data_IF_068378900686
#
_entry.id   IF_068378900686
#
_cell.length_a   1.000
_cell.length_b   1.000
_cell.length_c   1.000
_cell.angle_alpha   90.00
_cell.angle_beta   90.00
_cell.angle_gamma   90.00
#
_symmetry.space_group_name_H-M   'P 1'
#
loop_
_entity.id
_entity.type
_entity.pdbx_description
1 polymer ?
#
# COMPACT_ATOMS: atom_id res chain seq x y z
N UNK A 1 -11.34 24.53 9.50
CA UNK A 1 -10.68 23.34 9.31
C UNK A 1 -11.02 22.36 9.15
N UNK A 2 -11.32 21.37 8.21
CA UNK A 2 -11.92 20.03 8.55
C UNK A 2 -10.95 19.20 9.31
N UNK A 3 -11.96 18.12 10.37
CA UNK A 3 -10.67 17.24 11.25
C UNK A 3 -10.35 16.16 10.43
N UNK A 4 -8.82 16.14 9.89
CA UNK A 4 -8.16 14.69 9.40
C UNK A 4 -8.90 13.69 10.59
N UNK A 5 -9.77 12.75 9.64
CA UNK A 5 -9.42 11.39 10.75
C UNK A 5 -8.31 11.05 11.55
N UNK A 6 -7.88 10.87 12.33
CA UNK A 6 -6.90 10.11 13.13
C UNK A 6 -6.41 8.53 12.31
N UNK A 7 -6.24 8.18 10.98
CA UNK A 7 -6.35 7.24 10.04
C UNK A 7 -5.41 7.45 8.58
N UNK A 8 -4.79 8.38 8.76
CA UNK A 8 -4.16 8.22 7.39
C UNK A 8 -3.63 7.18 6.81
N UNK A 9 -3.51 7.46 5.26
CA UNK A 9 -3.49 6.22 4.78
C UNK A 9 -1.59 5.27 5.24
N UNK A 10 -1.73 4.03 5.41
CA UNK A 10 -0.77 3.42 5.86
C UNK A 10 0.65 3.61 4.94
N UNK A 11 0.42 3.78 3.90
CA UNK A 11 1.36 4.56 2.30
C UNK A 11 1.00 5.23 1.66
N UNK A 12 2.17 6.00 1.72
CA UNK A 12 1.07 7.23 1.22
C UNK A 12 1.49 6.76 -0.64
N UNK A 13 0.47 7.62 -2.01
CA UNK A 13 0.89 7.31 -3.30
C UNK A 13 2.05 7.57 -3.21
N UNK A 14 2.82 6.82 -4.14
CA UNK A 14 4.15 7.10 -4.99
C UNK A 14 5.09 5.91 -3.79
N UNK A 15 4.90 5.73 -2.88
CA UNK A 15 5.75 4.65 -2.25
C UNK A 15 5.55 3.38 -2.74
N UNK A 16 7.21 2.75 -2.70
CA UNK A 16 7.23 1.58 -3.66
C UNK A 16 7.11 0.62 -2.59
N UNK A 17 6.64 -0.57 -2.63
CA UNK A 17 5.92 -1.90 -1.85
C UNK A 17 6.68 -2.76 -2.50
N UNK A 18 7.08 -3.93 -1.76
CA UNK A 18 6.81 -5.64 -2.28
C UNK A 18 5.92 -6.39 -1.66
N UNK A 19 5.52 -7.27 -2.68
CA UNK A 19 4.62 -7.83 -2.32
C UNK A 19 5.39 -9.21 -2.72
N UNK A 20 5.43 -10.89 -1.86
CA UNK A 20 5.84 -11.73 -1.71
C UNK A 20 5.28 -12.29 -2.91
N UNK A 21 3.87 -12.15 -3.34
CA UNK A 21 3.68 -13.05 -4.84
C UNK A 21 3.46 -12.20 -5.84
N UNK A 22 3.75 -10.87 -5.77
CA UNK A 22 3.26 -10.07 -7.52
C UNK A 22 4.78 -9.42 -7.18
N UNK A 23 5.94 -9.40 -6.54
CA UNK A 23 7.58 -8.81 -6.64
C UNK A 23 6.35 -7.01 -6.19
N UNK A 24 7.38 -6.72 -6.64
CA UNK A 24 7.69 -5.07 -6.54
C UNK A 24 6.42 -4.07 -7.37
N UNK A 25 5.91 -3.07 -6.54
CA UNK A 25 4.75 -2.29 -7.01
C UNK A 25 4.81 -0.76 -6.19
N UNK A 26 4.15 -0.37 -6.97
CA UNK A 26 4.32 1.77 -6.50
C UNK A 26 2.75 2.03 -6.41
N UNK A 27 2.28 2.02 -4.95
CA UNK A 27 1.01 2.68 -4.48
C UNK A 27 0.78 4.01 -5.08
N UNK A 28 -0.02 3.49 -6.00
CA UNK A 28 -1.26 4.27 -6.80
C UNK A 28 -2.38 4.86 -5.80
N UNK A 29 -3.28 4.64 -4.77
CA UNK A 29 -3.80 5.34 -3.33
C UNK A 29 -3.92 4.08 -2.74
N UNK A 30 -3.52 5.54 -1.63
CA UNK A 30 -3.83 4.78 0.03
C UNK A 30 -5.23 4.89 0.35
N UNK A 31 -6.15 4.47 0.59
CA UNK A 31 -6.88 4.42 1.63
C UNK A 31 -6.91 4.01 3.07
N UNK A 32 -8.34 4.22 4.17
CA UNK A 32 -7.53 3.74 5.05
C UNK A 32 -7.75 2.40 5.81
N UNK A 33 -8.46 1.64 5.00
CA UNK A 33 -9.21 -0.12 4.99
C UNK A 33 -8.51 -0.51 3.89
N UNK A 34 -7.64 0.14 2.23
CA UNK A 34 -7.46 -0.33 1.59
C UNK A 34 -5.84 0.38 1.11
N UNK A 35 -5.18 -0.62 0.06
CA UNK A 35 -4.43 0.24 -0.87
C UNK A 35 -4.32 -0.39 -2.08
N UNK A 36 -4.40 0.57 -3.09
CA UNK A 36 -4.62 0.00 -4.60
C UNK A 36 -2.77 0.22 -5.00
N UNK A 37 -2.40 -0.81 -5.80
CA UNK A 37 -0.69 -0.87 -5.89
C UNK A 37 -0.54 -1.67 -7.37
N UNK A 38 0.10 -0.46 -8.07
CA UNK A 38 0.77 -1.02 -9.05
C UNK A 38 1.87 -2.22 -9.26
N UNK A 39 1.79 -3.09 -9.24
CA UNK A 39 2.71 -4.34 -9.40
C UNK A 39 3.80 -4.36 -10.77
N UNK A 40 4.58 -4.10 -11.34
CA UNK A 40 5.15 -4.51 -12.07
C UNK A 40 4.93 -5.75 -13.01
N UNK A 41 4.72 -6.59 -12.64
CA UNK A 41 4.67 -8.03 -13.26
C UNK A 41 3.66 -8.34 -13.46
N UNK A 42 2.38 -7.49 -11.97
CA UNK A 42 0.69 -8.64 -12.39
C UNK A 42 -0.31 -7.17 -12.92
N UNK A 43 0.35 -5.48 -12.88
CA UNK A 43 -0.34 -4.64 -12.87
C UNK A 43 -1.65 -4.12 -11.36
N UNK A 44 -1.95 -3.52 -11.72
CA UNK A 44 -2.62 -2.67 -10.54
C UNK A 44 -3.43 -3.83 -9.28
N UNK A 45 -3.24 -3.81 -8.51
CA UNK A 45 -3.81 -4.83 -7.29
C UNK A 45 -4.52 -4.03 -6.19
N UNK A 46 -5.61 -4.12 -5.83
CA UNK A 46 -6.08 -3.54 -4.31
C UNK A 46 -6.03 -4.47 -3.80
N UNK A 47 -5.22 -3.83 -2.13
CA UNK A 47 -4.85 -5.06 -0.80
C UNK A 47 -6.15 -4.98 0.51
N UNK A 48 -6.38 -4.99 0.66
CA UNK A 48 -6.62 -4.73 2.25
C UNK A 48 -5.75 -4.65 3.37
N UNK A 49 -5.88 -3.63 3.84
CA UNK A 49 -5.18 -2.75 4.36
C UNK A 49 -4.57 -3.56 6.15
N UNK A 50 -5.77 -3.79 6.45
CA UNK A 50 -5.86 -5.29 7.74
C UNK A 50 -5.19 -6.60 6.84
N UNK A 51 -5.30 -6.87 6.18
CA UNK A 51 -4.78 -8.02 5.56
C UNK A 51 -3.13 -7.98 5.50
N UNK A 52 -2.68 -6.94 5.10
CA UNK A 52 -1.58 -5.81 4.70
C UNK A 52 -0.72 -5.96 6.40
N UNK A 53 -1.33 -5.97 7.12
CA UNK A 53 -0.75 -5.70 8.51
C UNK A 53 -0.81 -6.60 8.96
N UNK A 54 -1.87 -8.01 9.04
CA UNK A 54 -1.86 -8.88 10.06
C UNK A 54 -1.11 -9.90 9.42
N UNK A 55 -1.44 -10.23 8.23
CA UNK A 55 0.05 -11.52 7.63
C UNK A 55 1.28 -10.93 6.62
N UNK A 56 1.87 -9.29 7.13
CA UNK A 56 2.97 -8.40 6.51
C UNK A 56 3.03 -8.49 5.21
N UNK A 57 2.13 -8.89 4.35
CA UNK A 57 2.22 -9.07 2.77
C UNK A 57 2.90 -7.85 1.86
N UNK A 58 3.16 -6.76 2.01
CA UNK A 58 3.85 -5.48 1.54
C UNK A 58 4.73 -5.09 2.42
N UNK A 59 6.05 -5.07 2.42
CA UNK A 59 7.04 -4.58 2.66
C UNK A 59 7.30 -2.82 1.85
N UNK A 60 6.88 -2.03 2.69
CA UNK A 60 7.53 -0.64 2.36
C UNK A 60 9.51 -0.85 1.60
N UNK A 61 9.45 -0.63 0.61
CA UNK A 61 11.44 -0.31 -0.06
C UNK A 61 11.56 1.17 -0.47
N UNK A 62 10.44 2.31 0.78
CA UNK A 62 10.67 3.15 1.00
C UNK A 62 12.26 3.81 1.49
N UNK A 63 13.63 3.92 1.34
CA UNK A 63 14.93 4.00 1.15
C UNK A 63 14.83 4.78 2.45
N UNK A 64 15.32 4.61 3.58
CA UNK A 64 15.33 5.19 4.84
C UNK A 64 16.43 6.23 5.15
#
# INVERSE_FOLDING_TARGET
PTPEPPGGPAFPPGTRVSHRVWGEGEVMSGEPDRLTVLFTETGYRTLSLSAVREQSLLTPLAEV
#
